data_IF_147722140134
#
_entry.id   IF_147722140134
#
_cell.length_a   1.000
_cell.length_b   1.000
_cell.length_c   1.000
_cell.angle_alpha   90.00
_cell.angle_beta   90.00
_cell.angle_gamma   90.00
#
_symmetry.space_group_name_H-M   'P 1'
#
loop_
_entity.id
_entity.type
_entity.pdbx_description
1 polymer ?
#
# COMPACT_ATOMS: atom_id res chain seq x y z
N UNK A 1 -5.49 31.26 -6.11
CA UNK A 1 -4.94 31.11 -4.81
C UNK A 1 -3.93 30.73 -4.30
N UNK A 2 -2.73 31.43 -4.05
CA UNK A 2 -1.57 31.16 -3.75
C UNK A 2 -1.57 30.67 -2.40
N UNK A 3 -0.70 29.49 -2.32
CA UNK A 3 -0.38 28.53 -0.55
C UNK A 3 0.14 29.24 -0.08
N UNK A 4 0.78 30.44 -0.36
CA UNK A 4 1.71 31.16 0.95
C UNK A 4 0.37 32.70 0.96
N UNK A 5 -0.22 32.93 0.50
CA UNK A 5 -1.33 33.33 1.34
C UNK A 5 -2.29 32.75 3.01
N UNK A 6 -2.34 31.70 2.50
CA UNK A 6 -2.35 31.27 4.13
C UNK A 6 -1.54 31.11 5.00
N UNK A 7 -0.09 31.37 4.66
CA UNK A 7 1.30 31.23 5.85
C UNK A 7 1.30 32.82 6.07
N UNK A 8 0.72 33.50 5.17
CA UNK A 8 0.81 35.13 5.41
C UNK A 8 -0.27 35.83 5.81
N UNK A 9 -1.26 34.64 6.45
CA UNK A 9 -2.07 35.33 7.33
C UNK A 9 -3.50 36.06 6.67
N UNK A 10 -3.38 36.20 5.10
CA UNK A 10 -4.52 36.51 4.76
C UNK A 10 -5.82 35.76 4.04
N UNK A 11 -5.51 34.66 4.22
CA UNK A 11 -6.94 33.28 3.90
C UNK A 11 -6.89 32.51 5.67
N UNK A 12 -8.45 32.15 6.37
CA UNK A 12 -7.88 31.64 7.26
C UNK A 12 -7.69 30.42 7.16
N UNK A 13 -6.93 29.21 8.10
CA UNK A 13 -6.50 28.16 8.36
C UNK A 13 -7.94 27.21 7.81
N UNK A 14 -8.64 27.34 8.30
CA UNK A 14 -9.71 26.41 7.73
C UNK A 14 -10.19 26.53 6.76
N UNK A 15 -10.24 27.24 6.00
CA UNK A 15 -10.46 26.85 4.10
C UNK A 15 -9.41 26.92 3.53
N UNK A 16 -7.67 26.47 3.66
CA UNK A 16 -6.54 25.18 4.16
C UNK A 16 -7.01 23.99 3.92
N UNK A 17 -7.30 23.91 5.13
CA UNK A 17 -8.03 22.38 5.62
C UNK A 17 -9.20 21.54 5.02
N UNK A 18 -10.25 22.84 4.57
CA UNK A 18 -11.21 22.35 4.14
C UNK A 18 -10.98 21.53 2.55
N UNK A 19 -10.09 22.16 1.59
CA UNK A 19 -9.28 22.70 0.39
C UNK A 19 -8.70 21.43 0.47
N UNK A 20 -7.58 21.34 1.16
CA UNK A 20 -6.90 19.77 1.08
C UNK A 20 -7.60 18.55 1.41
N UNK A 21 -8.49 18.92 2.29
CA UNK A 21 -9.97 17.83 2.44
C UNK A 21 -10.45 16.81 1.35
N UNK A 22 -10.77 17.99 0.11
CA UNK A 22 -11.48 18.05 -0.92
C UNK A 22 -9.92 17.73 -2.22
N UNK A 23 -9.11 17.27 -1.66
CA UNK A 23 -8.23 16.62 -3.16
C UNK A 23 -8.73 15.89 -3.27
N UNK A 24 -8.45 14.98 -4.51
CA UNK A 24 -8.66 14.06 -5.16
C UNK A 24 -7.89 12.76 -4.28
N UNK A 25 -8.50 11.45 -4.46
CA UNK A 25 -7.61 10.42 -3.72
C UNK A 25 -6.39 10.24 -4.61
N UNK A 26 -6.49 10.31 -5.92
CA UNK A 26 -5.33 9.75 -6.75
C UNK A 26 -4.32 11.34 -7.08
N UNK A 27 -4.47 11.90 -6.40
CA UNK A 27 -3.40 13.32 -6.32
C UNK A 27 -2.25 12.79 -5.77
N UNK A 28 -0.92 14.00 -6.24
CA UNK A 28 0.39 14.00 -5.93
C UNK A 28 0.30 14.59 -4.57
N UNK A 29 -0.69 15.23 -3.93
CA UNK A 29 -0.21 15.70 -2.27
C UNK A 29 -0.84 14.02 -1.92
N UNK A 30 -1.66 13.94 -1.90
CA UNK A 30 -2.11 12.51 -1.41
C UNK A 30 -1.09 11.11 -1.31
N UNK A 31 -0.88 10.86 -2.25
CA UNK A 31 0.33 10.22 -3.09
C UNK A 31 1.42 10.49 -2.09
N UNK A 32 1.89 11.88 -1.83
CA UNK A 32 3.30 11.77 -1.18
C UNK A 32 2.97 11.92 0.67
N UNK A 33 1.59 11.96 1.22
CA UNK A 33 1.47 11.84 2.48
C UNK A 33 1.05 9.79 2.04
N UNK A 34 1.24 9.38 2.02
CA UNK A 34 0.91 7.94 1.92
C UNK A 34 2.55 7.58 1.45
N UNK A 35 3.23 7.81 1.10
CA UNK A 35 4.81 7.65 1.25
C UNK A 35 5.67 8.59 2.03
N UNK A 36 4.73 8.95 3.17
CA UNK A 36 5.69 9.75 4.23
C UNK A 36 6.14 8.84 5.39
N UNK A 37 6.64 8.34 5.88
CA UNK A 37 7.33 7.31 6.38
C UNK A 37 7.11 7.76 8.17
N UNK A 38 7.25 8.92 8.34
CA UNK A 38 7.25 9.48 9.77
C UNK A 38 5.57 9.74 10.06
N UNK A 39 5.00 10.41 9.05
CA UNK A 39 3.23 10.28 9.12
C UNK A 39 3.30 9.29 9.09
N UNK A 40 3.48 8.36 8.42
CA UNK A 40 2.88 6.55 8.75
C UNK A 40 3.20 6.04 10.49
N UNK A 41 4.21 6.64 11.09
CA UNK A 41 4.57 5.89 12.44
C UNK A 41 3.57 6.33 13.31
N UNK A 42 3.83 7.65 13.31
CA UNK A 42 2.84 8.73 14.16
C UNK A 42 1.52 8.43 13.89
N UNK A 43 0.78 7.95 12.73
CA UNK A 43 -0.35 7.28 12.56
C UNK A 43 -0.48 6.03 12.90
N UNK A 44 0.06 5.18 12.75
CA UNK A 44 0.34 3.55 13.64
C UNK A 44 0.26 3.81 15.37
N UNK A 45 0.90 4.44 15.91
CA UNK A 45 1.07 5.07 17.01
C UNK A 45 -0.32 5.48 17.59
N UNK A 46 -1.22 6.11 17.21
CA UNK A 46 -2.34 6.72 17.35
C UNK A 46 -3.29 5.97 17.31
N UNK A 47 -3.42 4.70 16.46
CA UNK A 47 -4.04 3.53 15.91
C UNK A 47 -3.87 2.35 17.12
N UNK A 48 -2.47 2.35 17.67
CA UNK A 48 -2.12 1.40 18.51
C UNK A 48 -2.81 1.47 20.13
N UNK A 49 -2.85 3.06 20.18
CA UNK A 49 -3.19 3.75 21.58
C UNK A 49 -4.75 3.75 21.64
N UNK A 50 -5.70 3.60 20.48
CA UNK A 50 -7.08 3.71 19.82
C UNK A 50 -7.87 1.99 19.71
N UNK A 51 -6.72 0.87 19.81
CA UNK A 51 -7.32 -0.28 19.27
C UNK A 51 -7.64 -1.33 18.48
N UNK A 52 -6.64 -0.93 17.09
CA UNK A 52 -6.99 -1.38 15.86
C UNK A 52 -6.98 -2.63 15.81
N UNK A 53 -7.31 -3.54 15.02
CA UNK A 53 -7.27 -5.02 14.92
C UNK A 53 -6.11 -5.03 13.34
N UNK A 54 -5.38 -5.76 12.50
CA UNK A 54 -4.65 -5.64 11.84
C UNK A 54 -5.32 -7.23 11.08
N UNK A 55 -4.89 -7.31 9.97
CA UNK A 55 -4.23 -8.48 9.05
C UNK A 55 -4.74 -8.53 7.85
N UNK A 56 -3.26 -8.62 7.24
CA UNK A 56 -2.90 -8.96 5.91
C UNK A 56 -1.93 -9.46 4.92
N UNK A 57 -1.22 -10.57 5.58
CA UNK A 57 0.49 -11.19 5.02
C UNK A 57 0.39 -11.17 3.32
N UNK A 58 1.19 -11.23 3.09
CA UNK A 58 1.76 -11.65 2.33
C UNK A 58 2.99 -11.93 1.60
N UNK A 59 3.58 -12.73 1.09
CA UNK A 59 5.37 -13.44 1.57
C UNK A 59 5.89 -12.56 0.31
N UNK A 60 6.60 -11.07 0.23
CA UNK A 60 7.75 -10.90 -0.21
C UNK A 60 7.86 -9.13 0.66
N UNK A 61 8.58 -8.59 1.22
CA UNK A 61 8.49 -7.90 1.75
C UNK A 61 7.93 -6.51 1.18
N UNK A 62 7.22 -5.73 1.34
CA UNK A 62 6.60 -4.72 0.65
C UNK A 62 7.31 -3.62 0.19
N UNK A 63 7.75 -3.22 -1.19
CA UNK A 63 8.51 -2.21 -1.54
C UNK A 63 7.80 -0.97 -1.79
N UNK A 64 7.80 0.38 -0.91
CA UNK A 64 7.56 1.52 -1.99
C UNK A 64 7.25 1.83 -2.51
N UNK A 65 5.79 1.88 -2.97
CA UNK A 65 5.63 2.46 -4.85
C UNK A 65 5.06 3.68 -4.89
N UNK A 66 4.90 4.01 -5.37
CA UNK A 66 4.00 5.61 -5.67
C UNK A 66 2.52 5.03 -5.65
N UNK A 67 1.38 5.82 -5.30
CA UNK A 67 0.52 5.83 -5.53
C UNK A 67 0.27 6.66 -6.41
N UNK A 68 0.53 7.62 -6.32
CA UNK A 68 0.13 8.84 -7.16
C UNK A 68 -0.60 8.29 -9.00
N UNK A 69 -1.56 8.55 -8.88
CA UNK A 69 -2.23 7.97 -10.23
C UNK A 69 -2.62 6.89 -10.56
N UNK A 70 -2.73 6.37 -9.13
CA UNK A 70 -3.17 5.30 -9.19
C UNK A 70 -5.11 5.58 -8.44
N UNK A 71 -5.82 5.60 -9.65
CA UNK A 71 -7.17 5.59 -9.62
C UNK A 71 -7.76 4.19 -9.36
N UNK A 72 -8.95 3.85 -9.02
CA UNK A 72 -9.86 2.82 -9.11
C UNK A 72 -9.71 1.94 -10.64
N UNK A 73 -9.93 2.71 -11.33
CA UNK A 73 -9.66 2.56 -12.53
C UNK A 73 -8.63 1.61 -13.00
N UNK A 74 -7.62 2.09 -12.43
CA UNK A 74 -6.48 1.38 -12.80
C UNK A 74 -6.51 -0.13 -11.82
N UNK A 75 -6.71 -0.03 -10.49
CA UNK A 75 -6.66 -1.17 -9.66
C UNK A 75 -7.15 -1.91 -10.35
N UNK A 76 -8.85 -2.09 -10.60
CA UNK A 76 -9.72 -2.47 -11.12
C UNK A 76 -8.91 -3.28 -12.69
N UNK A 77 -8.25 -2.66 -13.85
CA UNK A 77 -7.01 -3.07 -14.50
C UNK A 77 -6.17 -3.99 -14.13
N UNK A 78 -5.52 -3.79 -13.33
CA UNK A 78 -4.24 -4.56 -12.88
C UNK A 78 -4.97 -5.82 -12.61
N UNK A 79 -6.25 -5.83 -11.90
CA UNK A 79 -7.06 -6.96 -11.34
C UNK A 79 -7.40 -8.02 -12.89
N UNK A 80 -8.02 -7.22 -13.52
CA UNK A 80 -8.35 -7.73 -15.00
C UNK A 80 -6.46 -8.64 -14.99
N UNK A 81 -5.77 -7.88 -15.50
CA UNK A 81 -4.42 -8.45 -16.29
C UNK A 81 -4.38 -9.98 -15.25
N UNK A 82 -4.44 -9.79 -13.81
CA UNK A 82 -3.61 -10.72 -13.00
C UNK A 82 -4.55 -11.62 -13.67
N UNK A 83 -6.36 -11.62 -13.50
CA UNK A 83 -6.93 -12.33 -13.84
C UNK A 83 -6.90 -13.60 -15.19
N UNK A 84 -5.95 -12.72 -16.26
CA UNK A 84 -5.73 -13.20 -18.03
C UNK A 84 -4.32 -13.96 -17.68
N UNK A 85 -3.31 -13.64 -16.65
CA UNK A 85 -2.20 -14.10 -16.50
C UNK A 85 -2.86 -15.56 -15.71
N UNK A 86 -3.67 -15.49 -15.05
CA UNK A 86 -4.18 -16.95 -14.26
C UNK A 86 -4.80 -17.72 -14.98
N UNK A 87 -5.75 -17.13 -15.83
CA UNK A 87 -6.71 -17.66 -16.88
C UNK A 87 -5.21 -18.74 -18.14
N UNK A 88 -4.21 -17.81 -18.23
CA UNK A 88 -3.27 -18.51 -19.10
C UNK A 88 -2.06 -19.69 -18.14
N UNK A 89 -1.70 -19.40 -17.49
CA UNK A 89 -0.89 -20.06 -16.86
C UNK A 89 -1.91 -21.39 -16.05
N UNK A 90 -3.41 -21.04 -15.90
CA UNK A 90 -4.63 -22.70 -16.42
C UNK A 90 -4.56 -23.32 -17.70
N UNK A 91 -4.23 -22.88 -18.60
CA UNK A 91 -5.10 -23.03 -19.51
C UNK A 91 -3.45 -23.90 -20.33
N UNK A 92 -2.19 -23.28 -19.64
CA UNK A 92 -0.84 -24.02 -20.32
C UNK A 92 -0.62 -25.32 -19.53
N UNK A 93 -0.85 -24.80 -17.95
CA UNK A 93 -0.98 -26.27 -17.15
C UNK A 93 -2.03 -27.10 -17.32
N UNK A 94 -3.17 -27.36 -17.78
CA UNK A 94 -3.69 -28.13 -18.76
C UNK A 94 -3.25 -29.51 -19.76
N UNK A 95 -2.54 -28.53 -20.64
CA UNK A 95 -2.60 -28.81 -22.05
C UNK A 95 -0.48 -29.05 -22.07
N UNK A 96 -0.09 -29.01 -20.61
CA UNK A 96 1.34 -29.06 -20.36
C UNK A 96 1.81 -30.61 -20.69
N UNK A 97 2.51 -30.96 -21.04
CA UNK A 97 3.42 -32.98 -20.89
C UNK A 97 3.58 -32.99 -19.19
N UNK A 98 3.67 -33.96 -19.09
CA UNK A 98 3.94 -34.60 -17.30
C UNK A 98 4.94 -33.99 -16.89
N UNK A 99 6.13 -34.01 -17.56
CA UNK A 99 7.72 -33.66 -17.20
C UNK A 99 7.91 -32.26 -17.45
N UNK A 100 6.98 -31.12 -17.51
CA UNK A 100 7.03 -30.08 -17.10
C UNK A 100 6.61 -29.21 -16.35
N UNK A 101 6.72 -28.01 -15.94
CA UNK A 101 6.40 -27.54 -14.55
C UNK A 101 5.34 -26.23 -15.27
N UNK A 102 4.39 -25.73 -14.58
CA UNK A 102 3.65 -24.83 -15.35
C UNK A 102 4.33 -23.54 -14.71
N UNK A 103 4.17 -22.35 -15.61
CA UNK A 103 4.53 -21.00 -14.88
C UNK A 103 4.28 -20.57 -14.22
N UNK A 104 5.18 -20.26 -13.06
CA UNK A 104 4.82 -19.33 -11.74
C UNK A 104 4.38 -17.99 -12.28
N UNK A 105 2.81 -17.58 -12.14
CA UNK A 105 2.18 -16.32 -11.94
C UNK A 105 2.98 -15.51 -10.90
N UNK A 106 3.04 -14.40 -11.31
CA UNK A 106 3.83 -12.81 -10.77
C UNK A 106 2.69 -11.97 -10.84
N UNK A 107 2.21 -11.84 -9.81
CA UNK A 107 1.11 -10.48 -9.78
C UNK A 107 1.74 -9.58 -10.52
N UNK A 108 1.09 -8.34 -10.75
CA UNK A 108 1.70 -7.09 -11.06
C UNK A 108 1.81 -6.55 -9.52
N UNK A 109 3.23 -6.02 -9.37
CA UNK A 109 3.60 -5.28 -8.35
C UNK A 109 2.46 -3.72 -8.08
N UNK A 110 1.93 -3.99 -7.04
CA UNK A 110 0.74 -2.86 -6.47
C UNK A 110 1.76 -1.95 -5.89
N UNK A 111 0.64 -0.40 -5.58
CA UNK A 111 1.60 0.28 -5.12
C UNK A 111 1.17 -0.20 -3.20
N UNK A 112 2.50 0.28 -2.67
CA UNK A 112 2.10 0.45 -1.37
C UNK A 112 2.49 1.25 -0.36
N UNK A 113 1.38 1.50 0.25
CA UNK A 113 1.78 2.91 1.41
C UNK A 113 2.81 3.10 2.28
N UNK A 114 2.94 3.53 2.86
CA UNK A 114 4.22 3.99 3.80
C UNK A 114 3.69 3.06 5.23
N UNK A 115 2.97 3.20 5.25
CA UNK A 115 1.37 2.59 6.58
C UNK A 115 1.30 0.74 6.44
N UNK A 116 1.77 0.43 5.47
CA UNK A 116 2.08 -1.21 5.09
C UNK A 116 3.30 -1.58 5.31
N UNK A 117 4.00 -0.92 4.80
CA UNK A 117 5.53 -0.63 4.70
C UNK A 117 5.90 -0.94 6.48
N UNK A 118 5.50 0.18 7.20
CA UNK A 118 5.77 0.52 8.23
C UNK A 118 5.13 -1.09 9.34
N UNK A 119 4.09 -1.31 9.21
CA UNK A 119 2.81 -2.22 9.85
C UNK A 119 3.81 -3.32 9.58
N UNK A 120 4.13 -4.05 8.12
CA UNK A 120 5.14 -5.23 7.96
C UNK A 120 6.20 -5.00 8.70
N UNK A 121 7.24 -3.90 8.91
CA UNK A 121 8.16 -3.97 9.81
C UNK A 121 8.23 -4.56 11.07
N UNK A 122 7.26 -3.69 11.86
CA UNK A 122 6.62 -4.05 13.08
C UNK A 122 5.96 -5.37 13.13
N UNK A 123 5.29 -6.33 12.39
CA UNK A 123 4.81 -7.50 12.29
C UNK A 123 5.93 -8.74 12.08
N UNK A 124 7.09 -8.02 11.58
CA UNK A 124 8.55 -8.98 11.25
C UNK A 124 9.19 -8.55 12.36
N UNK A 125 9.21 -7.62 13.47
CA UNK A 125 9.76 -7.29 14.59
C UNK A 125 9.60 -8.36 15.61
N UNK A 126 8.20 -8.48 15.64
CA UNK A 126 7.55 -8.94 16.37
C UNK A 126 7.47 -10.68 15.96
N UNK A 127 7.35 -11.07 15.21
CA UNK A 127 7.26 -13.10 14.72
C UNK A 127 8.49 -12.68 15.14
N UNK A 128 9.84 -12.10 14.90
CA UNK A 128 11.18 -12.34 15.44
C UNK A 128 11.74 -12.87 17.04
N UNK A 129 10.99 -11.41 17.48
CA UNK A 129 10.64 -11.58 19.31
C UNK A 129 10.28 -12.79 19.28
N UNK A 130 8.94 -13.57 18.85
CA UNK A 130 8.19 -14.41 18.99
C UNK A 130 9.10 -15.75 18.96
N UNK A 131 9.63 -15.79 18.20
CA UNK A 131 10.23 -16.92 17.56
C UNK A 131 11.71 -17.18 18.35
N UNK A 132 12.50 -15.85 18.96
CA UNK A 132 13.62 -16.30 19.66
C UNK A 132 13.18 -16.79 21.57
N UNK A 133 11.67 -16.23 21.67
CA UNK A 133 10.88 -16.73 22.76
C UNK A 133 10.67 -18.34 22.79
N UNK A 134 10.29 -18.46 22.13
CA UNK A 134 9.86 -20.32 21.26
C UNK A 134 11.04 -21.30 21.09
N UNK A 135 12.21 -20.56 21.31
CA UNK A 135 13.77 -21.00 21.12
C UNK A 135 13.89 -22.28 20.04
N UNK A 136 13.38 -21.51 18.65
CA UNK A 136 13.61 -22.12 17.57
C UNK A 136 14.06 -21.02 16.64
#
# INVERSE_FOLDING_TARGET
MDLLDFFRGSLPWTKLWRFLAQVPDGSRYRASQAMDLDLAEHILEVEDETGGVAAQSADEGPILRSSAGYDLNVQVLMTIADLIQQLNATLIAVNLPPDKSPPKIHPLPRPVSAVEVVRARRERADLATQLEVFGI
#
